data_IF_497682524467
#
_entry.id   IF_497682524467
#
_cell.length_a   1.000
_cell.length_b   1.000
_cell.length_c   1.000
_cell.angle_alpha   90.00
_cell.angle_beta   90.00
_cell.angle_gamma   90.00
#
_symmetry.space_group_name_H-M   'P 1'
#
loop_
_entity.id
_entity.type
_entity.pdbx_description
1 polymer ?
#
# COMPACT_ATOMS: atom_id res chain seq x y z
N UNK A 1 14.23 14.45 -17.76
CA UNK A 1 14.04 15.34 -16.44
C UNK A 1 14.87 14.89 -15.67
N UNK A 2 15.74 15.25 -14.78
CA UNK A 2 16.91 14.88 -13.92
C UNK A 2 16.22 13.73 -12.90
N UNK A 3 15.44 14.33 -12.08
CA UNK A 3 14.28 13.38 -11.15
C UNK A 3 12.94 12.76 -11.96
N UNK A 4 12.94 11.51 -11.79
CA UNK A 4 11.88 10.42 -12.30
C UNK A 4 11.44 9.64 -11.16
N UNK A 5 11.80 10.07 -10.20
CA UNK A 5 10.87 9.09 -8.69
C UNK A 5 11.44 10.69 -7.68
N UNK A 6 10.40 10.09 -6.62
CA UNK A 6 10.10 11.57 -5.83
C UNK A 6 10.23 12.69 -6.49
N UNK A 7 9.19 12.95 -7.01
CA UNK A 7 9.20 13.84 -8.33
C UNK A 7 7.59 14.46 -8.13
N UNK A 8 7.32 15.62 -8.28
CA UNK A 8 6.19 16.35 -8.44
C UNK A 8 5.45 16.52 -10.33
N UNK A 9 6.69 16.04 -10.92
CA UNK A 9 6.44 15.74 -12.42
C UNK A 9 5.60 14.35 -12.71
N UNK A 10 4.37 14.55 -12.69
CA UNK A 10 3.14 13.36 -12.56
C UNK A 10 2.15 14.10 -14.02
N UNK A 11 1.51 12.97 -14.28
CA UNK A 11 0.60 13.39 -15.13
C UNK A 11 -0.59 14.49 -14.79
N UNK A 12 -1.25 15.51 -15.74
CA UNK A 12 -2.34 16.57 -15.16
C UNK A 12 -3.32 15.58 -14.56
N UNK A 13 -3.92 14.99 -14.95
CA UNK A 13 -4.83 14.05 -14.94
C UNK A 13 -4.48 13.50 -13.54
N UNK A 14 -3.48 12.45 -13.00
CA UNK A 14 -3.28 12.26 -11.56
C UNK A 14 -3.02 13.88 -10.56
N UNK A 15 -2.44 14.97 -10.86
CA UNK A 15 -2.82 15.70 -10.18
C UNK A 15 -4.09 16.45 -9.98
N UNK A 16 -4.76 16.28 -10.94
CA UNK A 16 -6.15 16.52 -10.88
C UNK A 16 -7.13 16.00 -9.50
N UNK A 17 -7.49 14.19 -9.76
CA UNK A 17 -8.38 13.43 -9.05
C UNK A 17 -7.33 13.17 -7.74
N UNK A 18 -6.03 13.62 -7.44
CA UNK A 18 -5.79 13.32 -6.31
C UNK A 18 -6.20 14.84 -5.47
N UNK A 19 -6.51 15.53 -5.63
CA UNK A 19 -7.25 16.97 -5.52
C UNK A 19 -8.63 16.87 -5.33
N UNK A 20 -9.18 16.53 -6.18
CA UNK A 20 -10.28 16.54 -5.91
C UNK A 20 -10.82 14.99 -5.03
N UNK A 21 -10.42 13.86 -4.79
CA UNK A 21 -10.28 13.17 -4.04
C UNK A 21 -9.76 13.48 -2.43
N UNK A 22 -8.82 14.11 -1.88
CA UNK A 22 -8.35 14.88 -0.46
C UNK A 22 -7.37 13.76 -0.24
N UNK A 23 -6.70 13.39 -1.73
CA UNK A 23 -4.94 12.84 -1.25
C UNK A 23 -4.31 13.75 -1.33
N UNK A 24 -3.64 13.71 -0.24
CA UNK A 24 -2.56 14.96 0.35
C UNK A 24 -1.11 14.84 -0.74
N UNK A 25 -0.88 13.51 -1.03
CA UNK A 25 0.33 13.50 -1.48
C UNK A 25 0.49 12.88 -3.15
N UNK A 26 0.24 14.16 -4.14
CA UNK A 26 0.27 13.29 -6.01
C UNK A 26 1.66 12.95 -6.32
N UNK A 27 2.72 13.11 -5.44
CA UNK A 27 3.78 13.18 -6.41
C UNK A 27 4.36 11.69 -6.40
N UNK A 28 4.95 11.73 -7.44
CA UNK A 28 5.49 10.26 -7.96
C UNK A 28 6.66 9.12 -6.99
N UNK A 29 6.17 9.14 -5.67
CA UNK A 29 6.95 8.01 -4.69
C UNK A 29 7.14 7.10 -4.21
N UNK A 30 7.62 6.82 -3.77
CA UNK A 30 6.95 4.95 -3.36
C UNK A 30 6.05 4.81 -2.12
N UNK A 31 4.76 4.03 -2.77
CA UNK A 31 3.38 3.78 -1.85
C UNK A 31 3.44 2.59 -0.53
N UNK A 32 4.17 1.29 -1.34
CA UNK A 32 4.16 0.35 -0.95
C UNK A 32 5.38 0.10 0.53
N UNK A 33 5.90 1.22 1.26
CA UNK A 33 6.65 1.38 2.34
C UNK A 33 6.63 2.86 3.34
N UNK A 34 5.38 3.21 2.91
CA UNK A 34 4.74 4.61 3.03
C UNK A 34 5.62 5.17 4.38
N UNK A 35 4.83 3.87 5.85
CA UNK A 35 5.23 4.04 7.22
C UNK A 35 6.46 3.47 7.45
N UNK A 36 6.63 2.37 6.70
CA UNK A 36 7.94 1.68 7.05
C UNK A 36 9.20 2.68 6.94
N UNK A 37 9.21 3.26 6.23
CA UNK A 37 10.55 4.38 6.19
C UNK A 37 10.44 5.26 7.47
N UNK A 38 9.75 5.30 8.37
CA UNK A 38 9.64 5.95 9.71
C UNK A 38 10.21 4.51 10.93
N UNK A 39 10.00 3.41 10.69
CA UNK A 39 11.08 2.99 11.09
C UNK A 39 12.23 2.38 10.64
N UNK A 40 13.07 2.42 11.70
CA UNK A 40 14.76 1.98 11.63
C UNK A 40 14.82 0.13 12.29
N UNK A 41 15.50 -0.30 11.57
CA UNK A 41 15.77 -1.84 11.63
C UNK A 41 17.27 -1.48 11.87
N UNK A 42 17.89 -2.24 12.93
CA UNK A 42 19.59 -1.88 13.19
C UNK A 42 19.69 -3.03 14.00
N UNK A 43 20.91 -3.45 13.93
CA UNK A 43 21.52 -4.47 14.43
C UNK A 43 22.01 -4.13 16.27
N UNK A 44 21.87 -5.32 16.70
CA UNK A 44 22.09 -4.58 18.36
C UNK A 44 23.53 -4.82 18.65
N UNK A 45 24.54 -4.11 18.98
CA UNK A 45 25.70 -3.92 19.05
C UNK A 45 26.57 -4.78 19.88
N UNK A 46 26.33 -6.21 20.03
CA UNK A 46 26.70 -7.22 21.17
C UNK A 46 28.34 -8.10 21.08
N UNK A 47 28.86 -8.86 21.71
CA UNK A 47 29.63 -9.49 21.51
C UNK A 47 29.97 -11.31 21.15
N UNK A 48 28.62 -11.50 21.00
CA UNK A 48 28.57 -12.71 20.55
C UNK A 48 28.24 -13.51 19.42
N UNK A 49 28.43 -12.74 18.37
CA UNK A 49 28.52 -12.90 16.66
C UNK A 49 27.53 -13.03 16.05
N UNK A 50 26.00 -13.06 16.97
CA UNK A 50 25.04 -13.11 16.61
C UNK A 50 24.77 -12.00 16.07
N UNK A 51 23.84 -12.06 14.58
CA UNK A 51 22.88 -11.16 14.39
C UNK A 51 21.22 -11.32 14.84
N UNK A 52 21.28 -10.10 16.07
CA UNK A 52 19.97 -9.94 16.88
C UNK A 52 19.52 -8.24 16.28
N UNK A 53 18.64 -8.30 15.90
CA UNK A 53 17.38 -7.50 14.87
C UNK A 53 16.60 -6.55 15.92
N UNK A 54 16.80 -5.28 16.34
CA UNK A 54 15.60 -4.78 16.78
C UNK A 54 15.07 -3.62 15.79
N UNK A 55 14.34 -2.66 16.39
CA UNK A 55 13.36 -1.75 15.12
C UNK A 55 13.00 -0.55 16.23
N UNK A 56 13.07 0.35 15.85
CA UNK A 56 12.64 1.83 16.40
C UNK A 56 11.74 2.81 15.25
N UNK A 57 10.47 3.32 16.04
CA UNK A 57 9.27 4.45 15.12
C UNK A 57 10.11 5.37 15.55
N UNK A 58 10.40 6.10 14.69
CA UNK A 58 11.22 7.64 14.17
C UNK A 58 10.26 8.85 14.39
N UNK A 59 10.23 10.18 14.85
CA UNK A 59 9.47 11.13 14.19
C UNK A 59 10.64 11.35 13.50
N UNK A 60 10.07 12.94 12.71
CA UNK A 60 10.44 13.49 11.25
C UNK A 60 11.87 14.16 11.77
N UNK A 61 11.97 14.79 12.92
CA UNK A 61 13.00 14.96 13.34
C UNK A 61 14.50 13.89 13.96
N UNK A 62 13.98 12.60 13.99
CA UNK A 62 14.62 11.76 14.63
C UNK A 62 14.70 11.73 16.00
N UNK A 63 14.01 11.24 16.68
CA UNK A 63 13.57 11.31 17.81
C UNK A 63 12.88 9.95 18.01
N UNK A 64 13.05 8.86 18.58
CA UNK A 64 12.51 7.57 19.34
C UNK A 64 11.41 8.12 19.88
N UNK A 65 10.67 7.58 19.39
CA UNK A 65 8.61 7.46 19.91
C UNK A 65 8.55 6.09 20.20
N UNK A 66 9.32 4.80 19.57
CA UNK A 66 9.10 3.28 19.97
C UNK A 66 10.03 2.74 19.48
N UNK A 67 9.87 1.53 20.25
CA UNK A 67 10.80 0.82 20.18
C UNK A 67 10.73 -0.87 20.46
N UNK A 68 11.26 -1.74 19.60
CA UNK A 68 11.12 -2.95 20.05
C UNK A 68 11.02 -3.47 21.56
N UNK A 69 10.34 -4.37 22.18
CA UNK A 69 10.28 -4.84 23.09
C UNK A 69 11.74 -6.12 23.46
N UNK A 70 11.35 -6.86 22.46
CA UNK A 70 12.48 -8.19 22.08
C UNK A 70 13.31 -7.57 20.90
N UNK A 71 14.37 -8.68 20.72
CA UNK A 71 15.03 -9.14 19.45
C UNK A 71 14.52 -9.75 18.33
N UNK A 72 15.13 -9.78 17.43
CA UNK A 72 14.46 -10.55 15.93
C UNK A 72 15.53 -11.48 15.48
N UNK A 73 15.58 -12.59 15.15
CA UNK A 73 16.58 -13.07 14.63
C UNK A 73 16.77 -12.77 12.82
N UNK A 74 15.63 -12.50 12.61
CA UNK A 74 15.78 -11.59 11.28
C UNK A 74 14.98 -11.01 11.01
N UNK A 75 15.74 -9.66 9.98
CA UNK A 75 15.01 -8.67 9.47
C UNK A 75 13.16 -8.88 8.98
N UNK A 76 12.87 -9.76 8.57
CA UNK A 76 11.51 -10.73 8.02
C UNK A 76 10.78 -10.50 9.50
N UNK A 77 11.84 -10.97 10.39
CA UNK A 77 10.93 -11.10 11.70
C UNK A 77 10.57 -9.89 11.94
N UNK A 78 11.16 -8.97 12.13
CA UNK A 78 11.32 -7.32 12.56
C UNK A 78 10.20 -6.88 11.84
N UNK A 79 10.07 -6.88 10.79
CA UNK A 79 9.39 -6.76 9.37
C UNK A 79 7.61 -6.54 10.02
N UNK A 80 7.77 -8.17 10.11
CA UNK A 80 6.47 -8.49 10.74
C UNK A 80 5.86 -8.25 11.83
N UNK A 81 6.18 -8.05 13.10
CA UNK A 81 6.12 -7.14 13.95
C UNK A 81 5.79 -5.35 13.74
N UNK A 82 6.68 -4.68 12.75
CA UNK A 82 6.37 -3.55 12.31
C UNK A 82 4.94 -3.21 11.83
N UNK A 83 4.63 -4.76 11.35
CA UNK A 83 3.24 -4.74 11.11
C UNK A 83 2.09 -4.19 11.80
N UNK A 84 2.33 -5.18 13.17
CA UNK A 84 1.57 -5.54 13.50
C UNK A 84 1.68 -4.09 14.60
N UNK A 85 2.69 -3.36 14.71
CA UNK A 85 2.74 -1.86 15.57
C UNK A 85 2.37 -0.93 14.80
N UNK A 86 1.94 -1.06 13.39
CA UNK A 86 1.56 -0.24 12.45
C UNK A 86 -0.04 -0.13 12.69
N UNK A 87 -0.47 -1.66 12.74
CA UNK A 87 -1.85 -1.62 12.66
C UNK A 87 -2.57 -1.71 14.03
N UNK A 88 -1.79 -1.89 14.77
CA UNK A 88 -2.07 -1.61 16.56
C UNK A 88 -1.96 0.02 17.05
N UNK A 89 -0.98 0.72 16.62
CA UNK A 89 -0.46 1.72 16.87
C UNK A 89 -1.24 3.11 16.48
N UNK A 90 -1.84 2.52 15.76
CA UNK A 90 -3.49 2.95 14.84
C UNK A 90 -4.08 4.02 16.18
N UNK A 91 -4.65 3.22 17.10
CA UNK A 91 -5.40 3.10 17.94
C UNK A 91 -5.38 3.66 19.58
N UNK A 92 -5.60 4.60 19.98
CA UNK A 92 -4.93 5.16 21.29
C UNK A 92 -5.68 4.08 22.06
N UNK A 93 -6.65 3.35 21.98
CA UNK A 93 -7.02 2.08 23.36
C UNK A 93 -5.70 1.17 23.54
N UNK A 94 -4.74 1.57 22.61
CA UNK A 94 -3.84 0.02 22.33
C UNK A 94 -2.53 0.29 23.39
N UNK A 95 -2.73 1.58 23.54
CA UNK A 95 -1.27 2.33 24.42
C UNK A 95 -1.75 1.89 25.95
N UNK A 96 -1.16 1.86 26.89
CA UNK A 96 -1.16 1.29 28.10
C UNK A 96 0.17 2.29 29.04
N UNK A 97 -0.07 3.11 30.16
CA UNK A 97 0.20 3.82 30.81
C UNK A 97 0.65 2.92 31.90
N UNK A 98 2.59 2.57 31.84
CA UNK A 98 2.79 1.67 33.01
C UNK A 98 3.77 2.82 34.09
N UNK A 99 3.87 2.07 35.16
CA UNK A 99 4.69 3.30 36.25
C UNK A 99 6.08 2.01 36.65
N UNK A 100 6.94 2.59 36.61
CA UNK A 100 8.36 1.90 36.76
C UNK A 100 8.38 2.28 39.05
N UNK A 101 9.15 1.11 39.26
CA UNK A 101 9.16 1.25 40.67
C UNK A 101 9.94 2.08 41.56
N UNK A 102 10.73 3.27 40.23
CA UNK A 102 11.26 4.66 40.55
C UNK A 102 9.98 5.71 40.73
N UNK A 103 9.03 5.50 40.72
CA UNK A 103 7.82 6.04 40.19
C UNK A 103 7.77 7.11 39.03
N UNK A 104 8.86 6.59 38.06
CA UNK A 104 8.06 7.18 36.55
C UNK A 104 7.35 6.47 35.66
N UNK A 105 6.76 7.26 34.86
CA UNK A 105 5.58 6.58 33.78
C UNK A 105 6.13 6.42 32.46
N UNK A 106 5.91 5.40 31.71
CA UNK A 106 6.18 4.69 30.55
C UNK A 106 5.05 4.70 29.54
N UNK A 107 5.18 4.69 28.24
CA UNK A 107 4.28 3.71 27.32
C UNK A 107 4.52 2.30 26.76
N UNK A 108 3.53 1.77 26.97
CA UNK A 108 3.56 0.14 26.10
C UNK A 108 2.44 0.51 25.50
N UNK A 109 2.90 -0.29 24.08
CA UNK A 109 1.91 -0.21 22.79
C UNK A 109 1.30 -2.32 23.15
N UNK A 110 0.20 -2.72 23.01
CA UNK A 110 -0.39 -4.12 23.32
C UNK A 110 -0.93 -4.19 21.49
N UNK A 111 -0.79 -5.45 21.40
CA UNK A 111 -2.21 -6.04 20.43
C UNK A 111 -3.08 -5.99 20.88
N UNK A 112 -3.91 -6.91 20.45
CA UNK A 112 -5.29 -7.80 20.96
C UNK A 112 -5.29 -8.91 21.68
N UNK A 113 -4.27 -9.72 21.65
CA UNK A 113 -3.83 -10.66 22.82
C UNK A 113 -3.36 -10.23 24.08
N UNK A 114 -2.74 -8.98 24.18
CA UNK A 114 -2.28 -8.06 24.67
C UNK A 114 -1.27 -7.76 25.40
N UNK A 115 -0.16 -8.69 24.29
CA UNK A 115 1.15 -8.84 24.38
C UNK A 115 1.70 -7.07 23.82
N UNK A 116 2.78 -7.34 24.46
CA UNK A 116 4.03 -6.11 24.27
C UNK A 116 5.01 -5.83 23.00
N UNK A 117 4.02 -5.56 22.09
CA UNK A 117 4.77 -5.32 20.99
C UNK A 117 5.58 -4.03 20.57
N UNK A 118 5.50 -3.17 21.40
CA UNK A 118 6.80 -2.03 21.23
C UNK A 118 6.46 -1.45 22.91
N UNK A 119 7.45 -0.65 22.99
CA UNK A 119 7.40 0.51 24.59
C UNK A 119 8.46 1.75 23.98
N UNK A 120 8.18 2.66 24.55
CA UNK A 120 8.60 3.78 25.17
C UNK A 120 9.60 4.00 25.85
N UNK A 121 10.95 4.26 25.07
CA UNK A 121 12.57 4.37 26.03
C UNK A 121 12.55 5.32 27.42
N UNK A 122 11.45 6.75 26.68
CA UNK A 122 11.65 7.96 27.66
C UNK A 122 10.74 7.47 28.79
N UNK A 123 11.34 8.61 29.60
CA UNK A 123 10.28 7.60 31.01
C UNK A 123 10.07 9.71 31.30
N UNK A 124 8.76 9.87 32.08
CA UNK A 124 7.98 10.68 32.38
C UNK A 124 7.96 11.01 34.07
N UNK A 125 7.79 12.17 34.81
CA UNK A 125 7.49 12.27 36.18
C UNK A 125 6.12 12.42 36.43
N UNK A 126 5.56 13.03 35.46
CA UNK A 126 4.08 13.66 35.30
C UNK A 126 3.31 12.40 34.67
N UNK A 127 2.28 12.10 34.81
CA UNK A 127 1.16 11.06 33.93
C UNK A 127 0.32 11.78 33.02
N UNK A 128 -0.28 12.83 33.30
CA UNK A 128 -0.21 13.98 32.56
C UNK A 128 0.40 14.18 31.36
N UNK A 129 1.34 14.73 31.21
CA UNK A 129 2.51 14.24 30.04
C UNK A 129 2.33 13.49 29.30
N UNK A 130 2.52 12.40 29.70
CA UNK A 130 2.78 10.99 29.33
C UNK A 130 1.23 10.58 28.38
N UNK A 131 -0.36 11.69 28.92
CA UNK A 131 -1.14 11.47 27.99
C UNK A 131 -1.16 12.11 26.31
N UNK A 132 -0.79 13.21 26.97
CA UNK A 132 -0.52 13.96 25.90
C UNK A 132 0.62 13.40 25.08
N UNK A 133 1.81 12.77 25.12
CA UNK A 133 2.41 12.10 24.11
C UNK A 133 2.03 10.91 24.08
N UNK A 134 1.09 10.22 24.24
CA UNK A 134 0.09 9.05 23.45
C UNK A 134 -1.19 9.94 22.30
N UNK A 135 -1.10 10.55 22.83
CA UNK A 135 -2.64 11.48 21.70
C UNK A 135 -1.34 12.01 20.57
N UNK A 136 -0.20 12.29 21.08
CA UNK A 136 0.95 12.86 19.93
C UNK A 136 1.42 11.63 18.62
N UNK A 137 1.71 10.47 19.38
CA UNK A 137 1.71 9.17 19.06
C UNK A 137 0.83 8.66 17.83
N UNK A 138 -0.16 8.84 18.51
CA UNK A 138 -1.46 8.52 17.57
C UNK A 138 -2.02 9.11 16.86
N UNK A 139 -1.49 10.53 16.94
CA UNK A 139 -1.43 11.53 15.64
C UNK A 139 -0.51 11.36 14.86
N UNK A 140 1.21 11.12 14.80
CA UNK A 140 1.98 10.88 14.13
C UNK A 140 1.68 9.57 13.16
N UNK A 141 1.10 8.72 13.52
CA UNK A 141 0.96 7.37 13.40
C UNK A 141 -0.29 7.34 12.03
N UNK A 142 -1.06 8.03 12.23
CA UNK A 142 -2.43 8.28 11.53
C UNK A 142 -1.91 9.50 10.40
N UNK A 143 -1.09 10.84 10.93
CA UNK A 143 -0.80 11.94 9.48
C UNK A 143 -0.04 10.78 8.48
N UNK A 144 0.69 9.52 9.30
CA UNK A 144 1.46 9.26 8.73
C UNK A 144 1.17 7.93 7.45
N UNK A 145 0.14 7.24 8.53
CA UNK A 145 -0.57 7.26 6.98
C UNK A 145 -1.47 7.41 5.67
N UNK A 146 -1.34 8.86 6.45
CA UNK A 146 -2.01 9.16 5.05
C UNK A 146 -1.05 9.25 3.57
N UNK A 147 0.24 9.31 4.33
CA UNK A 147 1.15 8.91 3.25
C UNK A 147 1.45 7.86 2.31
N UNK A 148 0.06 6.59 2.93
CA UNK A 148 -0.16 6.10 2.35
C UNK A 148 -0.95 5.48 0.87
N UNK A 149 -1.52 6.88 0.97
CA UNK A 149 -2.30 7.16 -0.07
C UNK A 149 -1.50 7.50 -1.28
N UNK A 150 -2.14 7.59 -2.85
CA UNK A 150 -1.65 7.50 -3.53
C UNK A 150 -1.82 6.86 -4.85
N UNK A 151 -1.70 7.42 -6.03
CA UNK A 151 -1.82 6.72 -7.37
C UNK A 151 -0.81 7.16 -8.19
N UNK A 152 -0.99 6.20 -9.08
CA UNK A 152 0.42 5.58 -10.23
C UNK A 152 -0.63 5.86 -11.84
N UNK A 153 -0.82 6.70 -12.39
CA UNK A 153 -1.16 7.14 -13.34
C UNK A 153 -0.16 6.28 -15.32
N UNK A 154 -0.90 5.17 -15.40
CA UNK A 154 0.09 4.92 -16.48
C UNK A 154 -0.28 4.85 -18.06
N UNK A 155 0.36 5.81 -18.62
CA UNK A 155 -0.37 5.70 -20.15
C UNK A 155 -0.15 4.57 -21.28
N UNK A 156 -0.64 3.91 -21.87
CA UNK A 156 -0.32 2.44 -22.52
C UNK A 156 0.72 2.93 -23.92
N UNK A 157 -0.10 4.06 -24.24
CA UNK A 157 0.94 4.55 -25.68
C UNK A 157 2.27 4.65 -25.68
N UNK A 158 2.87 4.97 -24.21
CA UNK A 158 4.05 5.00 -23.83
C UNK A 158 4.53 3.60 -23.66
N UNK A 159 3.83 2.50 -23.63
CA UNK A 159 4.74 1.00 -23.83
C UNK A 159 4.40 0.63 -24.93
N UNK A 160 3.50 1.01 -26.27
CA UNK A 160 3.74 0.48 -27.69
C UNK A 160 5.54 0.05 -27.65
N UNK A 161 4.69 -1.19 -28.34
CA UNK A 161 6.42 -1.98 -29.43
C UNK A 161 7.00 -0.75 -29.87
N UNK A 162 8.55 -0.86 -29.86
CA UNK A 162 9.40 0.01 -30.77
C UNK A 162 10.37 -0.67 -31.66
N UNK A 163 10.87 -2.32 -31.26
CA UNK A 163 11.07 -3.42 -31.32
C UNK A 163 10.43 -4.43 -31.77
N UNK A 164 11.11 -5.27 -32.36
CA UNK A 164 10.04 -6.64 -32.88
C UNK A 164 10.68 -7.80 -31.04
N UNK A 165 11.76 -7.40 -30.32
CA UNK A 165 11.92 -7.49 -28.88
C UNK A 165 10.72 -7.18 -28.25
N UNK A 166 10.19 -6.25 -28.30
CA UNK A 166 9.02 -5.67 -27.36
C UNK A 166 8.02 -6.33 -27.18
N UNK A 167 7.23 -7.00 -25.91
CA UNK A 167 6.26 -7.44 -25.97
C UNK A 167 4.47 -7.35 -26.04
N UNK A 168 4.03 -7.31 -26.75
CA UNK A 168 2.66 -6.65 -27.19
C UNK A 168 1.58 -7.40 -25.66
N UNK A 169 1.66 -6.01 -25.30
CA UNK A 169 0.25 -5.98 -24.39
C UNK A 169 -0.86 -7.05 -24.64
N UNK A 170 -1.56 -7.97 -23.75
CA UNK A 170 -2.80 -8.79 -23.81
C UNK A 170 -3.65 -7.93 -23.62
N UNK A 171 -4.60 -8.38 -24.61
CA UNK A 171 -6.25 -7.71 -24.84
C UNK A 171 -6.93 -9.26 -24.31
N UNK A 172 -8.08 -8.72 -23.19
CA UNK A 172 -8.49 -10.14 -22.67
C UNK A 172 -9.63 -9.99 -23.71
N UNK A 173 -10.16 -9.91 -24.90
CA UNK A 173 -11.27 -10.23 -25.51
C UNK A 173 -11.33 -11.50 -26.13
N UNK A 174 -12.69 -12.42 -25.56
CA UNK A 174 -12.97 -13.18 -25.81
C UNK A 174 -13.04 -13.90 -27.92
N UNK A 175 -12.42 -15.28 -27.92
CA UNK A 175 -11.99 -15.14 -29.48
C UNK A 175 -13.20 -15.08 -30.46
N UNK A 176 -14.54 -15.07 -29.60
CA UNK A 176 -15.66 -15.47 -30.14
C UNK A 176 -16.36 -13.87 -30.83
N UNK A 177 -15.58 -13.20 -30.13
CA UNK A 177 -15.84 -11.38 -30.27
C UNK A 177 -16.01 -11.02 -31.39
N UNK A 178 -16.87 -11.21 -32.73
CA UNK A 178 -16.69 -10.25 -33.57
C UNK A 178 -16.58 -8.66 -33.53
N UNK A 179 -17.12 -8.16 -32.80
CA UNK A 179 -17.58 -7.04 -32.53
C UNK A 179 -16.30 -6.06 -31.73
N UNK A 180 -15.72 -6.51 -31.39
CA UNK A 180 -14.30 -6.13 -30.38
C UNK A 180 -13.10 -5.49 -30.96
N UNK A 181 -13.40 -5.45 -32.16
CA UNK A 181 -12.28 -4.74 -32.99
C UNK A 181 -12.02 -3.48 -32.59
N UNK A 182 -12.60 -2.21 -31.50
CA UNK A 182 -11.93 -1.76 -31.09
C UNK A 182 -11.44 -1.85 -29.96
N UNK A 183 -11.30 -2.80 -29.36
CA UNK A 183 -10.58 -3.39 -28.18
C UNK A 183 -9.19 -4.25 -28.36
N UNK A 184 -8.80 -4.44 -29.57
CA UNK A 184 -7.63 -5.11 -30.39
C UNK A 184 -6.59 -3.94 -29.80
N UNK A 185 -6.78 -2.75 -30.15
CA UNK A 185 -5.46 -2.07 -29.82
C UNK A 185 -5.61 -1.64 -28.38
N UNK A 186 -4.17 -2.54 -27.31
CA UNK A 186 -3.88 -2.18 -26.18
C UNK A 186 -3.66 -0.81 -25.73
N UNK A 187 -3.15 -0.54 -26.44
CA UNK A 187 -2.30 1.13 -26.42
C UNK A 187 -2.94 2.51 -26.78
N UNK A 188 -3.62 2.46 -27.50
CA UNK A 188 -4.64 4.00 -28.19
C UNK A 188 -5.43 4.44 -26.77
N UNK A 189 -5.51 5.65 -26.37
CA UNK A 189 -6.46 5.83 -25.79
C UNK A 189 -6.96 5.46 -24.44
N UNK A 190 -6.16 4.31 -23.68
CA UNK A 190 -5.97 3.35 -22.51
C UNK A 190 -4.68 4.14 -21.93
N UNK A 191 -4.85 4.00 -20.29
CA UNK A 191 -4.04 4.57 -19.13
C UNK A 191 -4.82 3.27 -18.35
N UNK A 192 -4.06 2.94 -17.75
CA UNK A 192 -4.07 2.12 -16.39
C UNK A 192 -3.57 2.99 -15.22
N UNK A 193 -4.67 3.05 -13.75
CA UNK A 193 -4.28 3.78 -12.85
C UNK A 193 -4.28 2.56 -11.84
N UNK A 194 -3.09 2.17 -11.16
CA UNK A 194 -2.45 1.56 -10.02
C UNK A 194 -2.57 2.11 -8.46
N UNK A 195 -3.61 1.64 -7.81
CA UNK A 195 -3.87 2.30 -6.58
C UNK A 195 -3.83 1.52 -5.44
N UNK A 196 -3.18 1.66 -4.58
CA UNK A 196 -2.94 0.77 -3.17
C UNK A 196 -4.17 0.29 -2.59
N UNK A 197 -4.33 -0.80 -1.90
CA UNK A 197 -5.89 -1.22 -1.47
C UNK A 197 -5.78 -0.85 -0.35
N UNK A 198 -4.63 -0.59 1.03
CA UNK A 198 -4.59 -1.10 2.30
C UNK A 198 -4.89 0.44 3.06
N UNK A 199 -4.84 1.60 2.35
CA UNK A 199 -5.34 2.70 3.03
C UNK A 199 -6.79 2.44 3.59
N UNK A 200 -7.31 3.09 5.06
CA UNK A 200 -8.39 2.73 5.38
C UNK A 200 -9.13 3.48 4.46
N UNK A 201 -9.99 4.58 3.92
CA UNK A 201 -10.71 4.77 3.60
C UNK A 201 -10.62 4.10 1.47
N UNK A 202 -9.58 3.95 1.63
CA UNK A 202 -9.22 2.75 0.18
C UNK A 202 -9.89 1.52 0.02
N UNK A 203 -10.05 1.20 1.34
CA UNK A 203 -10.79 0.14 1.90
C UNK A 203 -12.45 0.20 1.72
N UNK A 204 -12.97 0.76 1.93
CA UNK A 204 -14.31 1.60 1.81
C UNK A 204 -14.97 1.43 0.26
N UNK A 205 -15.44 0.39 -0.33
CA UNK A 205 -16.40 0.53 -1.23
C UNK A 205 -17.19 1.73 -2.16
N UNK A 206 -17.62 2.40 -0.93
CA UNK A 206 -18.34 3.98 -1.53
C UNK A 206 -17.32 4.85 -2.12
N UNK A 207 -16.71 4.78 -1.31
CA UNK A 207 -15.28 5.96 -1.55
C UNK A 207 -14.33 5.43 -2.97
N UNK A 208 -14.13 4.15 -3.23
CA UNK A 208 -13.65 3.65 -4.39
C UNK A 208 -14.83 3.92 -5.62
N UNK A 209 -15.94 3.76 -5.61
CA UNK A 209 -17.13 3.72 -6.57
C UNK A 209 -17.36 5.16 -6.86
N UNK A 210 -16.98 6.47 -5.85
CA UNK A 210 -16.98 7.73 -6.19
C UNK A 210 -14.95 7.56 -6.57
N UNK A 211 -14.03 7.34 -6.16
CA UNK A 211 -12.96 7.50 -7.01
C UNK A 211 -13.05 7.03 -8.42
N UNK A 212 -13.49 6.00 -8.80
CA UNK A 212 -13.57 5.65 -10.21
C UNK A 212 -14.41 6.13 -10.74
N UNK A 213 -15.50 6.73 -10.36
CA UNK A 213 -16.34 7.97 -11.06
C UNK A 213 -15.84 9.19 -11.55
N UNK A 214 -14.81 9.77 -10.51
CA UNK A 214 -14.70 10.45 -10.17
C UNK A 214 -13.35 10.53 -11.33
N UNK A 215 -12.05 9.79 -11.65
CA UNK A 215 -11.50 9.56 -12.63
C UNK A 215 -11.82 9.70 -13.78
N UNK A 216 -12.97 8.87 -14.20
CA UNK A 216 -13.93 8.61 -15.47
C UNK A 216 -14.58 9.41 -15.94
N UNK A 217 -15.27 10.78 -15.16
CA UNK A 217 -15.26 12.26 -15.51
C UNK A 217 -14.69 12.74 -15.54
N UNK A 218 -13.50 12.78 -15.25
CA UNK A 218 -12.02 13.85 -15.28
C UNK A 218 -11.25 13.43 -16.58
N UNK A 219 -11.27 12.36 -16.91
CA UNK A 219 -10.65 11.43 -18.01
C UNK A 219 -11.22 12.22 -19.35
N UNK A 220 -10.76 12.32 -20.19
CA UNK A 220 -11.01 13.05 -22.14
C UNK A 220 -12.02 11.69 -21.77
N UNK A 221 -12.63 12.29 -23.15
CA UNK A 221 -14.33 10.99 -22.94
C UNK A 221 -13.50 10.41 -24.04
N UNK A 222 -12.85 10.51 -24.86
CA UNK A 222 -12.20 8.92 -25.60
C UNK A 222 -11.28 8.05 -24.77
N UNK A 223 -10.31 8.72 -23.84
CA UNK A 223 -9.57 7.62 -22.67
C UNK A 223 -10.58 6.93 -21.93
N UNK A 224 -10.14 5.65 -22.32
CA UNK A 224 -10.38 4.41 -21.35
C UNK A 224 -9.35 4.57 -20.43
N UNK A 225 -9.75 4.63 -18.82
CA UNK A 225 -9.30 4.27 -17.66
C UNK A 225 -9.90 2.94 -17.02
N UNK A 226 -9.19 1.96 -16.43
CA UNK A 226 -8.30 0.96 -16.33
C UNK A 226 -8.18 1.32 -14.59
N UNK A 227 -8.70 1.08 -13.77
CA UNK A 227 -8.14 1.07 -12.05
C UNK A 227 -8.03 -0.27 -11.45
N UNK A 228 -7.02 -0.29 -10.88
CA UNK A 228 -6.28 -1.57 -10.29
C UNK A 228 -6.22 -1.30 -8.91
N UNK A 229 -6.97 -1.72 -7.83
CA UNK A 229 -6.52 -1.60 -6.72
C UNK A 229 -5.93 -3.12 -6.28
N UNK A 230 -4.57 -2.83 -5.53
CA UNK A 230 -3.56 -3.53 -5.79
C UNK A 230 -2.83 -3.87 -4.23
N UNK A 231 -2.91 -5.26 -4.07
CA UNK A 231 -2.03 -5.66 -2.80
C UNK A 231 -0.53 -4.55 -2.58
N UNK A 232 0.01 -4.85 -1.47
CA UNK A 232 1.40 -4.34 -0.98
C UNK A 232 2.50 -5.20 -2.13
N UNK A 233 2.47 -6.64 -1.96
CA UNK A 233 3.20 -7.25 -2.87
C UNK A 233 3.10 -7.01 -4.49
N UNK A 234 1.56 -6.40 -4.69
CA UNK A 234 1.33 -6.44 -6.05
C UNK A 234 2.28 -4.78 -6.78
N UNK A 235 1.59 -4.18 -5.29
CA UNK A 235 2.44 -2.53 -5.44
C UNK A 235 3.97 -2.40 -5.70
N UNK A 236 4.77 -3.49 -4.97
CA UNK A 236 6.07 -3.38 -4.92
C UNK A 236 7.01 -3.79 -6.24
N UNK A 237 6.31 -4.75 -6.86
CA UNK A 237 6.30 -5.34 -8.04
C UNK A 237 6.39 -4.64 -9.26
N UNK A 238 5.43 -3.52 -8.87
CA UNK A 238 4.67 -2.77 -10.50
C UNK A 238 5.96 -1.51 -9.74
N UNK A 239 6.09 -0.86 -8.69
CA UNK A 239 7.16 0.53 -8.22
C UNK A 239 8.50 -0.38 -9.06
N UNK A 240 8.66 -1.35 -8.84
CA UNK A 240 9.94 -1.68 -8.91
C UNK A 240 10.33 -2.22 -10.49
N UNK A 241 9.38 -2.76 -11.52
CA UNK A 241 9.47 -2.45 -12.75
C UNK A 241 9.28 -1.02 -13.52
N UNK A 242 8.60 -0.28 -13.19
CA UNK A 242 7.91 1.28 -13.45
C UNK A 242 9.02 1.86 -13.67
N UNK A 243 10.35 2.12 -11.90
CA UNK A 243 10.99 2.72 -11.59
C UNK A 243 12.47 2.30 -12.47
N UNK A 244 12.26 1.08 -12.85
CA UNK A 244 13.60 0.51 -13.46
C UNK A 244 13.49 0.87 -15.07
N UNK A 245 12.05 0.96 -15.85
CA UNK A 245 12.04 1.41 -16.76
C UNK A 245 11.81 2.90 -17.17
N UNK A 246 11.45 3.69 -15.95
CA UNK A 246 11.59 5.17 -16.21
C UNK A 246 13.13 5.67 -16.33
N UNK A 247 13.97 4.93 -15.69
CA UNK A 247 15.63 4.94 -15.18
C UNK A 247 15.89 4.96 -16.50
N UNK A 248 15.53 3.97 -17.46
CA UNK A 248 15.95 3.14 -18.83
C UNK A 248 15.02 4.45 -19.54
N UNK A 249 14.40 4.93 -19.81
CA UNK A 249 13.66 5.85 -21.17
C UNK A 249 13.57 6.97 -21.36
N UNK A 250 14.06 7.97 -19.57
CA UNK A 250 14.55 8.82 -19.35
C UNK A 250 16.06 9.47 -19.74
N UNK A 251 16.93 8.68 -20.54
CA UNK A 251 17.85 8.73 -20.23
C UNK A 251 18.11 9.05 -22.09
N UNK A 252 18.97 10.52 -22.27
CA UNK A 252 18.82 11.02 -23.62
C UNK A 252 19.79 10.14 -24.94
N UNK A 253 20.03 8.91 -24.42
CA UNK A 253 20.74 8.28 -25.73
C UNK A 253 20.10 6.92 -24.81
N UNK A 254 19.06 6.06 -25.22
CA UNK A 254 18.29 4.94 -24.00
C UNK A 254 19.12 3.39 -24.52
N UNK A 255 19.64 2.32 -24.13
CA UNK A 255 19.79 1.01 -24.65
C UNK A 255 18.88 0.27 -24.86
N UNK A 256 18.86 0.36 -25.96
CA UNK A 256 17.31 -0.60 -27.37
C UNK A 256 17.08 -1.94 -26.33
N UNK A 257 17.89 -2.58 -26.08
CA UNK A 257 18.47 -3.85 -25.89
C UNK A 257 17.36 -3.92 -23.92
N UNK A 258 18.12 -2.94 -23.52
CA UNK A 258 17.86 -2.80 -21.70
C UNK A 258 16.51 -2.09 -21.99
N UNK A 259 16.29 -1.22 -22.54
CA UNK A 259 15.22 -0.77 -22.43
C UNK A 259 13.50 -1.92 -22.74
N UNK A 260 14.06 -2.74 -23.83
CA UNK A 260 12.70 -3.41 -24.35
C UNK A 260 12.89 -4.61 -23.09
N UNK A 261 13.92 -5.01 -22.57
CA UNK A 261 13.68 -6.21 -21.08
C UNK A 261 13.01 -5.13 -20.10
N UNK A 262 13.12 -4.34 -19.64
CA UNK A 262 12.64 -3.23 -18.93
C UNK A 262 11.01 -2.88 -19.21
N UNK A 263 10.79 -2.45 -20.86
CA UNK A 263 9.52 -2.81 -20.79
C UNK A 263 8.22 -3.83 -20.77
N UNK A 264 9.39 -5.01 -21.03
CA UNK A 264 8.14 -6.02 -21.17
C UNK A 264 7.93 -6.66 -19.67
N UNK A 265 9.02 -5.91 -19.02
CA UNK A 265 8.79 -6.71 -17.56
C UNK A 265 7.77 -5.83 -16.79
N UNK A 266 7.29 -4.55 -17.35
CA UNK A 266 6.58 -4.09 -16.67
C UNK A 266 5.36 -3.93 -17.33
N UNK A 267 5.29 -4.58 -18.38
CA UNK A 267 4.09 -5.14 -19.43
C UNK A 267 3.85 -6.27 -18.58
N UNK A 268 4.61 -6.96 -18.38
CA UNK A 268 3.96 -8.26 -17.45
C UNK A 268 3.44 -8.21 -16.31
N UNK A 269 3.87 -7.26 -15.64
CA UNK A 269 3.43 -6.89 -14.05
C UNK A 269 2.45 -5.86 -14.42
N UNK A 270 1.78 -5.21 -15.17
CA UNK A 270 0.44 -4.89 -15.28
C UNK A 270 -0.83 -5.79 -16.08
N UNK A 271 -0.02 -6.83 -16.89
CA UNK A 271 -0.71 -7.70 -17.04
C UNK A 271 -1.61 -8.47 -15.48
N UNK A 272 -0.30 -8.83 -14.75
CA UNK A 272 -0.95 -9.53 -13.88
C UNK A 272 -1.33 -8.97 -12.83
N UNK A 273 -1.94 -7.50 -12.61
CA UNK A 273 -2.39 -6.41 -12.17
C UNK A 273 -3.83 -7.41 -11.83
N UNK A 274 -4.18 -7.84 -10.35
CA UNK A 274 -5.56 -7.82 -10.00
C UNK A 274 -6.20 -6.82 -8.69
N UNK A 275 -6.90 -6.69 -9.01
CA UNK A 275 -7.89 -5.69 -7.96
C UNK A 275 -8.27 -6.62 -6.98
N UNK A 276 -7.98 -5.84 -5.70
CA UNK A 276 -8.51 -6.70 -4.89
C UNK A 276 -10.05 -6.05 -4.16
N UNK A 277 -11.11 -7.14 -4.39
CA UNK A 277 -12.17 -6.95 -3.92
C UNK A 277 -12.34 -8.18 -1.81
N UNK A 278 -12.85 -7.14 -1.05
CA UNK A 278 -12.21 -7.72 -0.23
C UNK A 278 -13.60 -8.86 0.00
N UNK A 279 -13.43 -10.05 1.23
CA UNK A 279 -14.59 -10.97 1.37
C UNK A 279 -15.47 -10.40 1.98
N UNK A 280 -16.43 -10.71 1.79
CA UNK A 280 -17.67 -10.95 2.19
C UNK A 280 -18.37 -12.16 2.71
N UNK A 281 -17.97 -12.64 5.00
CA UNK A 281 -19.09 -13.94 4.46
C UNK A 281 -20.38 -13.58 4.56
N UNK A 282 -20.85 -14.76 3.78
CA UNK A 282 -22.31 -14.66 4.25
C UNK A 282 -22.50 -15.62 5.52
N UNK A 283 -23.38 -14.53 6.02
CA UNK A 283 -23.47 -14.97 7.61
C UNK A 283 -25.13 -15.56 7.47
N UNK A 284 -25.35 -16.49 8.67
CA UNK A 284 -26.59 -17.50 8.53
C UNK A 284 -27.42 -16.25 9.29
N UNK A 285 -29.03 -16.71 8.75
CA UNK A 285 -30.32 -16.07 9.12
C UNK A 285 -30.70 -15.52 10.25
N UNK A 286 -29.49 -16.10 11.09
CA UNK A 286 -30.08 -16.18 12.89
C UNK A 286 -28.84 -15.13 13.74
N UNK A 287 -27.87 -14.75 12.77
CA UNK A 287 -27.01 -13.80 13.23
C UNK A 287 -27.12 -12.73 12.10
N UNK A 288 -27.74 -11.45 12.44
CA UNK A 288 -27.30 -10.11 11.87
C UNK A 288 -27.19 -9.51 12.69
N UNK A 289 -25.49 -9.01 12.61
CA UNK A 289 -25.08 -7.77 13.13
C UNK A 289 -25.50 -6.60 12.32
N UNK A 290 -26.41 -5.86 11.73
CA UNK A 290 -26.90 -4.77 10.96
C UNK A 290 -25.79 -4.54 10.27
N UNK A 291 -24.47 -4.41 10.23
CA UNK A 291 -23.63 -3.50 9.15
C UNK A 291 -23.07 -4.12 8.24
N UNK A 292 -23.15 -6.04 7.81
CA UNK A 292 -22.77 -5.97 6.77
C UNK A 292 -23.36 -6.59 5.78
N UNK A 293 -24.31 -6.11 4.93
CA UNK A 293 -24.95 -6.52 4.00
C UNK A 293 -24.36 -6.15 2.84
N UNK A 294 -24.91 -7.88 2.46
CA UNK A 294 -24.32 -8.19 0.87
C UNK A 294 -24.89 -7.79 -0.05
N UNK A 295 -24.50 -6.72 -0.89
CA UNK A 295 -24.91 -6.83 -2.54
C UNK A 295 -24.14 -6.93 -3.45
N UNK A 296 -25.22 -8.09 -4.34
CA UNK A 296 -24.59 -9.02 -5.82
C UNK A 296 -23.90 -8.12 -6.51
N UNK A 297 -23.57 -8.64 -7.23
CA UNK A 297 -22.00 -7.60 -7.60
C UNK A 297 -21.01 -6.80 -7.16
N UNK A 298 -21.70 -6.89 -5.88
CA UNK A 298 -20.50 -5.50 -4.95
C UNK A 298 -19.48 -6.44 -3.93
N UNK A 299 -18.91 -7.77 -3.82
CA UNK A 299 -18.61 -8.83 -2.97
C UNK A 299 -18.43 -9.89 -3.72
N UNK A 300 -17.46 -10.47 -3.75
CA UNK A 300 -16.78 -11.75 -4.45
C UNK A 300 -17.75 -12.64 -3.00
N UNK A 301 -18.68 -13.51 -3.61
CA UNK A 301 -19.11 -14.94 -2.74
C UNK A 301 -18.08 -15.97 -2.25
N UNK A 302 -18.29 -15.89 -1.21
CA UNK A 302 -17.25 -16.54 -0.53
C UNK A 302 -16.85 -17.87 -0.64
N UNK A 303 -15.22 -18.08 -0.24
CA UNK A 303 -15.40 -19.74 -0.44
C UNK A 303 -15.82 -20.60 0.53
N UNK A 304 -16.26 -21.46 -0.07
CA UNK A 304 -16.34 -22.94 1.03
C UNK A 304 -15.82 -23.63 1.38
N UNK A 305 -15.68 -23.02 2.63
CA UNK A 305 -14.95 -23.66 3.68
C UNK A 305 -14.65 -25.67 3.79
N UNK A 306 -13.54 -25.82 3.01
CA UNK A 306 -13.65 -27.71 2.95
C UNK A 306 -13.77 -28.27 3.94
N UNK A 307 -14.39 -27.97 4.73
CA UNK A 307 -14.57 -28.58 6.62
C UNK A 307 -16.11 -28.66 6.36
N UNK A 308 -16.37 -29.98 5.33
CA UNK A 308 -17.70 -30.57 5.11
C UNK A 308 -17.52 -31.52 4.48
N UNK A 309 -16.39 -32.60 4.59
CA UNK A 309 -16.44 -34.14 4.06
C UNK A 309 -16.91 -34.84 5.73
N UNK A 310 -17.94 -35.21 5.50
CA UNK A 310 -18.42 -36.27 6.03
C UNK A 310 -19.90 -36.09 6.08
N UNK A 311 -20.82 -37.24 5.96
CA UNK A 311 -21.99 -37.79 5.82
C UNK A 311 -22.85 -37.42 5.12
N UNK A 312 -23.61 -37.40 3.69
CA UNK A 312 -24.08 -38.84 3.32
C UNK A 312 -24.03 -38.93 1.65
#
# INVERSE_FOLDING_TARGET
PTEIWDTKNVTGLQRRITRLLGINNYERRTLSDCIASSFEIYNETDTDEIDEYRFRLLDKDGNILLSSTTRYESKEKARKEIQAVISYGVKKNNYEIKKTSDGRFHIVLKDDTGEIIARMIKYFNDKDEVKDTVRLIVKYMNDSMLECEGVYLVEHILLRPRTIKDRLMKVCVEKSCKSCSGFKDPYSFRVTTVVPYWPERFRNFDFRRYFESTIRMEAPAHVHVKVCWVTKEQMIKFEKAYRNWLKEISKHQPNKNLLSKKQNKLVEVLESLRSVYPENKLYDCKNQDELDVILLNHSILGSISEDENDSL
#
